data_IF_865039108561
#
_entry.id   IF_865039108561
#
_cell.length_a   1.000
_cell.length_b   1.000
_cell.length_c   1.000
_cell.angle_alpha   90.00
_cell.angle_beta   90.00
_cell.angle_gamma   90.00
#
_symmetry.space_group_name_H-M   'P 1'
#
loop_
_entity.id
_entity.type
_entity.pdbx_description
1 polymer ?
#
# COMPACT_ATOMS: atom_id res chain seq x y z
N UNK A 1 -18.09 -0.72 -11.69
CA UNK A 1 -16.60 -0.79 -12.75
C UNK A 1 -16.44 -1.93 -12.98
N UNK A 2 -16.88 -2.59 -14.30
CA UNK A 2 -15.97 -3.72 -14.81
C UNK A 2 -14.74 -4.45 -14.81
N UNK A 3 -15.18 -4.66 -12.98
CA UNK A 3 -13.14 -5.29 -12.70
C UNK A 3 -13.06 -6.46 -13.03
N UNK A 4 -11.66 -6.75 -13.58
CA UNK A 4 -11.59 -8.28 -13.75
C UNK A 4 -11.70 -9.47 -13.46
N UNK A 5 -11.72 -8.72 -11.60
CA UNK A 5 -11.57 -10.41 -10.59
C UNK A 5 -13.60 -10.09 -10.45
N UNK A 6 -14.40 -9.69 -10.61
CA UNK A 6 -15.24 -9.83 -10.85
C UNK A 6 -15.96 -10.33 -11.81
N UNK A 7 -15.37 -10.39 -13.04
CA UNK A 7 -15.28 -11.07 -14.19
C UNK A 7 -15.09 -12.38 -14.39
N UNK A 8 -14.07 -12.92 -13.64
CA UNK A 8 -13.66 -14.23 -13.60
C UNK A 8 -14.83 -15.10 -12.52
N UNK A 9 -15.43 -14.22 -11.15
CA UNK A 9 -16.53 -14.71 -10.64
C UNK A 9 -17.48 -15.34 -11.40
N UNK A 10 -18.03 -14.02 -11.98
CA UNK A 10 -19.53 -13.89 -12.72
C UNK A 10 -19.21 -15.21 -13.80
N UNK A 11 -18.27 -15.45 -14.61
CA UNK A 11 -17.85 -16.22 -15.76
C UNK A 11 -18.36 -17.38 -15.05
N UNK A 12 -17.38 -17.97 -13.90
CA UNK A 12 -17.57 -19.22 -13.72
C UNK A 12 -19.08 -19.62 -12.90
N UNK A 13 -20.11 -18.87 -11.81
CA UNK A 13 -21.36 -18.46 -11.83
C UNK A 13 -22.22 -18.96 -12.58
N UNK A 14 -22.30 -18.07 -13.83
CA UNK A 14 -23.02 -17.88 -15.10
C UNK A 14 -22.47 -19.17 -16.00
N UNK A 15 -21.62 -19.70 -15.95
CA UNK A 15 -21.07 -20.73 -17.07
C UNK A 15 -20.65 -20.13 -18.42
N UNK A 16 -20.12 -18.33 -18.06
CA UNK A 16 -20.01 -17.78 -19.44
C UNK A 16 -18.38 -17.59 -19.43
N UNK A 17 -17.74 -17.45 -20.32
CA UNK A 17 -16.32 -16.97 -20.64
C UNK A 17 -16.10 -15.74 -19.95
N UNK A 18 -14.82 -15.77 -19.16
CA UNK A 18 -14.77 -14.40 -18.76
C UNK A 18 -14.44 -13.63 -19.77
N UNK A 19 -13.93 -13.49 -20.66
CA UNK A 19 -14.12 -12.54 -21.81
C UNK A 19 -14.92 -11.92 -22.34
N UNK A 20 -16.57 -12.63 -22.55
CA UNK A 20 -17.61 -12.46 -22.64
C UNK A 20 -18.45 -11.58 -21.80
N UNK A 21 -17.88 -11.99 -20.49
CA UNK A 21 -18.15 -11.42 -18.98
C UNK A 21 -18.12 -9.79 -19.26
N UNK A 22 -16.60 -9.68 -19.32
CA UNK A 22 -15.32 -8.30 -19.77
C UNK A 22 -15.96 -7.48 -20.66
N UNK A 23 -16.52 -8.23 -21.48
CA UNK A 23 -16.93 -7.18 -23.02
C UNK A 23 -18.39 -6.75 -22.78
N UNK A 24 -19.42 -7.42 -21.51
CA UNK A 24 -20.04 -7.25 -21.31
C UNK A 24 -20.59 -5.77 -20.64
N UNK A 25 -19.16 -6.03 -19.75
CA UNK A 25 -19.35 -5.21 -18.73
C UNK A 25 -18.82 -3.65 -18.96
N UNK A 26 -17.74 -4.21 -20.08
CA UNK A 26 -17.27 -2.70 -20.87
C UNK A 26 -18.48 -1.55 -21.53
N UNK A 27 -19.25 -2.88 -22.27
CA UNK A 27 -20.78 -1.95 -22.98
C UNK A 27 -21.41 -1.23 -22.12
N UNK A 28 -22.01 -1.83 -20.82
CA UNK A 28 -22.72 -1.64 -19.98
C UNK A 28 -22.21 -0.04 -19.14
N UNK A 29 -20.83 0.09 -18.86
CA UNK A 29 -20.25 1.15 -18.19
C UNK A 29 -20.23 1.97 -19.47
N UNK A 30 -20.16 2.11 -20.56
CA UNK A 30 -20.12 2.96 -21.58
C UNK A 30 -21.74 3.51 -21.97
N UNK A 31 -23.12 2.99 -20.86
CA UNK A 31 -24.29 3.24 -20.47
C UNK A 31 -25.18 2.50 -21.66
N UNK A 32 -24.54 1.56 -22.34
CA UNK A 32 -25.29 0.96 -23.01
C UNK A 32 -26.49 0.25 -22.41
N UNK A 33 -27.74 0.22 -22.85
CA UNK A 33 -28.88 -0.66 -22.03
C UNK A 33 -28.63 -2.16 -22.64
N UNK A 34 -29.30 -2.94 -21.79
CA UNK A 34 -29.45 -4.55 -22.18
C UNK A 34 -30.16 -4.64 -23.46
N UNK A 35 -31.07 -4.13 -23.47
CA UNK A 35 -31.64 -4.44 -24.84
C UNK A 35 -31.00 -4.26 -25.78
N UNK A 36 -29.91 -3.12 -25.42
CA UNK A 36 -29.37 -2.36 -27.29
C UNK A 36 -28.41 -3.39 -27.04
N UNK A 37 -27.47 -3.74 -25.89
CA UNK A 37 -26.45 -4.86 -26.71
C UNK A 37 -26.67 -5.86 -26.81
N UNK A 38 -28.02 -6.91 -26.45
CA UNK A 38 -28.26 -8.42 -26.46
C UNK A 38 -28.89 -8.20 -28.23
N UNK A 39 -29.49 -6.74 -28.81
CA UNK A 39 -29.60 -6.37 -30.21
C UNK A 39 -28.83 -6.25 -31.33
N UNK A 40 -27.50 -5.25 -30.64
CA UNK A 40 -27.07 -4.77 -31.62
C UNK A 40 -25.64 -4.34 -31.56
N UNK A 41 -24.85 -5.46 -30.56
CA UNK A 41 -24.23 -5.66 -29.89
C UNK A 41 -23.83 -6.90 -29.73
N UNK A 42 -24.32 -8.02 -29.88
CA UNK A 42 -24.28 -9.13 -29.64
C UNK A 42 -22.90 -9.98 -30.48
N UNK A 43 -22.37 -9.43 -31.71
CA UNK A 43 -20.92 -9.83 -32.06
C UNK A 43 -19.68 -10.05 -30.77
N UNK A 44 -20.00 -8.53 -30.32
CA UNK A 44 -18.90 -7.95 -29.23
C UNK A 44 -19.50 -9.03 -28.29
N UNK A 45 -20.12 -9.45 -27.91
CA UNK A 45 -20.15 -10.13 -26.32
C UNK A 45 -20.48 -11.24 -26.48
N UNK A 46 -20.41 -12.33 -27.75
CA UNK A 46 -19.93 -13.45 -28.73
C UNK A 46 -21.60 -14.20 -28.53
N UNK A 47 -22.03 -13.39 -28.69
CA UNK A 47 -23.98 -13.69 -29.20
C UNK A 47 -24.09 -13.67 -27.77
N UNK A 48 -24.69 -13.28 -26.74
CA UNK A 48 -24.98 -13.44 -25.43
C UNK A 48 -26.94 -12.93 -26.24
N UNK A 49 -27.72 -13.96 -25.07
CA UNK A 49 -29.08 -13.45 -25.31
C UNK A 49 -29.01 -12.26 -24.44
N UNK A 50 -30.32 -11.48 -24.14
CA UNK A 50 -30.79 -10.82 -23.16
C UNK A 50 -31.10 -11.01 -21.81
N UNK A 51 -31.15 -12.65 -21.78
CA UNK A 51 -30.91 -12.92 -19.87
C UNK A 51 -29.75 -13.10 -19.89
N UNK A 52 -28.98 -13.25 -20.46
CA UNK A 52 -27.15 -13.82 -20.19
C UNK A 52 -26.81 -12.14 -19.78
N UNK A 53 -26.99 -11.06 -20.42
CA UNK A 53 -26.63 -9.60 -20.31
C UNK A 53 -27.09 -9.19 -19.08
N UNK A 54 -28.29 -9.65 -19.17
CA UNK A 54 -29.19 -9.10 -17.55
C UNK A 54 -28.31 -9.70 -16.50
N UNK A 55 -28.62 -11.07 -16.22
CA UNK A 55 -27.69 -11.72 -15.41
C UNK A 55 -26.24 -11.32 -14.50
N UNK A 56 -25.44 -11.00 -16.14
CA UNK A 56 -24.16 -10.36 -16.13
C UNK A 56 -24.28 -9.15 -15.55
N UNK A 57 -24.97 -7.80 -15.67
CA UNK A 57 -25.77 -6.47 -14.90
C UNK A 57 -25.96 -6.96 -13.79
N UNK A 58 -26.71 -7.51 -13.29
CA UNK A 58 -27.16 -7.51 -11.83
C UNK A 58 -26.25 -8.25 -11.25
N UNK A 59 -25.22 -9.10 -11.57
CA UNK A 59 -24.22 -9.78 -10.62
C UNK A 59 -23.18 -8.72 -10.18
N UNK A 60 -23.07 -8.10 -11.82
CA UNK A 60 -21.80 -7.02 -11.14
C UNK A 60 -22.47 -5.68 -10.26
N UNK A 61 -23.52 -5.54 -10.22
CA UNK A 61 -24.28 -4.34 -9.35
C UNK A 61 -24.47 -5.39 -8.03
N UNK A 62 -24.57 -5.89 -7.76
CA UNK A 62 -24.76 -7.17 -6.38
C UNK A 62 -23.60 -6.97 -6.28
N UNK A 63 -22.25 -7.70 -6.80
CA UNK A 63 -21.08 -7.43 -6.13
C UNK A 63 -20.41 -6.11 -5.74
N UNK A 64 -20.39 -5.03 -6.55
CA UNK A 64 -20.65 -3.87 -6.15
C UNK A 64 -20.73 -3.06 -5.21
N UNK A 65 -22.32 -3.54 -4.79
CA UNK A 65 -23.13 -3.31 -3.36
C UNK A 65 -22.58 -3.84 -2.30
N UNK A 66 -22.13 -5.59 -2.44
CA UNK A 66 -21.74 -6.12 -1.57
C UNK A 66 -19.99 -5.18 -1.23
N UNK A 67 -18.65 -4.89 -1.86
CA UNK A 67 -17.74 -4.24 -1.65
C UNK A 67 -18.37 -2.68 -0.94
N UNK A 68 -18.88 -2.12 -1.61
CA UNK A 68 -19.75 -1.25 -0.73
C UNK A 68 -19.91 -1.45 0.56
N UNK A 69 -20.73 -2.32 1.26
CA UNK A 69 -21.28 -2.52 2.43
C UNK A 69 -19.52 -3.26 3.10
N UNK A 70 -19.33 -3.69 2.49
CA UNK A 70 -18.02 -4.53 3.57
C UNK A 70 -17.28 -3.11 4.06
N UNK A 71 -16.73 -2.26 2.83
CA UNK A 71 -15.96 -1.00 3.40
C UNK A 71 -16.21 0.08 4.12
N UNK A 72 -17.84 0.17 3.90
CA UNK A 72 -18.26 0.87 5.16
C UNK A 72 -18.56 -0.01 6.83
N UNK A 73 -18.91 -1.36 6.82
CA UNK A 73 -18.94 -1.96 7.91
C UNK A 73 -16.86 -1.44 8.57
N UNK A 74 -16.12 -1.87 7.68
CA UNK A 74 -14.63 -1.93 8.34
C UNK A 74 -14.66 -0.59 8.61
N UNK A 75 -15.01 0.66 7.82
CA UNK A 75 -14.59 1.76 8.64
C UNK A 75 -15.61 2.48 9.45
N UNK A 76 -16.54 1.81 10.20
CA UNK A 76 -17.54 1.99 11.16
C UNK A 76 -16.86 1.41 12.47
N UNK A 77 -16.90 0.16 12.23
CA UNK A 77 -15.94 -0.87 13.48
C UNK A 77 -14.00 0.17 13.47
N UNK A 78 -13.40 0.77 12.43
CA UNK A 78 -12.32 0.76 12.77
C UNK A 78 -12.23 2.47 12.09
N UNK A 79 -12.66 3.59 13.20
CA UNK A 79 -12.67 4.92 12.46
C UNK A 79 -11.06 5.23 12.21
N UNK A 80 -10.88 5.46 11.20
CA UNK A 80 -9.57 5.76 10.35
C UNK A 80 -9.65 7.15 9.63
N UNK A 81 -8.38 8.04 9.72
CA UNK A 81 -8.62 9.62 9.13
C UNK A 81 -7.77 8.81 7.97
N UNK A 82 -7.21 7.94 7.35
CA UNK A 82 -7.01 7.89 5.72
C UNK A 82 -7.41 6.77 5.66
N UNK A 83 -7.44 6.34 3.92
CA UNK A 83 -7.15 5.21 3.74
C UNK A 83 -6.21 4.93 2.45
N UNK A 84 -5.34 3.93 2.79
CA UNK A 84 -4.16 3.74 1.70
C UNK A 84 -4.36 2.79 0.57
N UNK A 85 -4.27 3.44 -0.82
CA UNK A 85 -4.26 2.35 -1.91
C UNK A 85 -3.34 2.21 -2.45
N UNK A 86 -3.33 0.95 -2.93
CA UNK A 86 -1.53 0.53 -3.98
C UNK A 86 -1.61 1.38 -5.12
N UNK A 87 -0.73 1.69 -5.50
CA UNK A 87 -0.84 2.18 -7.07
C UNK A 87 -0.76 1.89 -8.19
N UNK A 88 -0.69 0.51 -7.95
CA UNK A 88 -0.33 -0.91 -9.05
C UNK A 88 -1.84 -0.93 -9.78
N UNK A 89 -2.09 -2.37 -9.61
CA UNK A 89 -3.45 -2.48 -10.49
C UNK A 89 -4.43 -2.45 -9.90
N UNK A 90 -5.38 -2.08 -10.60
CA UNK A 90 -6.59 -1.72 -10.27
C UNK A 90 -6.83 -0.10 -9.35
N UNK A 91 -5.50 0.67 -8.53
CA UNK A 91 -5.19 1.18 -7.84
C UNK A 91 -6.00 2.39 -7.89
N UNK A 92 -6.12 3.05 -9.30
CA UNK A 92 -6.70 4.34 -9.56
C UNK A 92 -8.30 4.03 -9.40
N UNK A 93 -9.26 2.84 -10.08
CA UNK A 93 -10.56 2.35 -9.95
C UNK A 93 -10.91 2.07 -8.88
N UNK A 94 -9.96 1.71 -7.82
CA UNK A 94 -9.75 1.80 -6.16
C UNK A 94 -10.07 3.14 -5.96
N UNK A 95 -9.67 4.11 -5.80
CA UNK A 95 -9.73 5.06 -5.82
C UNK A 95 -10.73 5.92 -5.99
N UNK A 96 -10.73 5.70 -7.17
CA UNK A 96 -12.53 6.01 -8.53
C UNK A 96 -13.99 5.55 -7.28
N UNK A 97 -13.46 4.35 -7.29
CA UNK A 97 -14.45 3.22 -6.54
C UNK A 97 -14.95 3.71 -4.73
N UNK A 98 -13.90 4.11 -4.38
CA UNK A 98 -13.87 4.55 -2.77
C UNK A 98 -14.46 6.16 -3.10
N UNK A 99 -14.27 7.20 -3.97
CA UNK A 99 -14.63 8.04 -4.21
C UNK A 99 -16.07 8.59 -4.56
N UNK A 100 -16.50 7.22 -5.24
CA UNK A 100 -18.21 7.48 -5.65
C UNK A 100 -19.04 7.14 -4.10
N UNK A 101 -18.45 6.86 -3.17
CA UNK A 101 -19.14 6.57 -1.67
C UNK A 101 -18.95 7.74 -0.77
N UNK A 102 -20.19 7.92 -0.06
CA UNK A 102 -20.17 8.28 1.42
C UNK A 102 -19.26 7.60 2.11
N UNK A 103 -17.86 8.04 2.14
CA UNK A 103 -17.33 6.95 3.38
C UNK A 103 -17.33 7.39 5.01
N UNK A 104 -18.28 6.30 5.71
CA UNK A 104 -18.17 6.66 7.21
C UNK A 104 -16.58 7.46 7.76
N UNK A 105 -17.02 8.51 8.58
CA UNK A 105 -15.73 9.40 8.84
C UNK A 105 -15.31 10.47 8.25
N UNK A 106 -15.56 9.95 6.85
CA UNK A 106 -15.00 10.66 5.46
C UNK A 106 -13.53 10.88 5.63
N UNK A 107 -12.76 9.62 5.87
CA UNK A 107 -11.15 9.55 5.64
C UNK A 107 -10.80 10.27 4.39
N UNK A 108 -9.58 10.53 4.43
CA UNK A 108 -8.80 10.68 2.94
C UNK A 108 -8.02 9.61 2.52
N UNK A 109 -8.46 9.50 1.16
CA UNK A 109 -8.21 8.19 0.34
C UNK A 109 -6.83 8.47 -0.51
N UNK A 110 -5.85 8.06 -0.37
CA UNK A 110 -4.55 8.38 -0.68
C UNK A 110 -3.98 7.39 -1.18
N UNK A 111 -3.37 7.69 -2.44
CA UNK A 111 -2.82 6.60 -3.49
C UNK A 111 -1.02 6.48 -2.90
N UNK A 112 -0.66 5.13 -2.54
CA UNK A 112 0.30 4.98 -1.87
C UNK A 112 1.10 3.92 -3.03
N UNK A 113 2.40 4.52 -3.40
CA UNK A 113 3.35 4.15 -4.39
C UNK A 113 4.07 2.28 -3.45
N UNK A 114 3.09 1.64 -4.10
CA UNK A 114 3.50 -0.31 -3.84
C UNK A 114 4.71 -0.63 -4.11
N UNK A 115 5.19 -0.04 -4.87
CA UNK A 115 7.01 -1.01 -5.35
C UNK A 115 7.38 -1.69 -4.37
N UNK A 116 7.78 -3.01 -5.26
CA UNK A 116 8.58 -3.98 -3.82
C UNK A 116 7.52 -4.19 -2.42
N UNK A 117 6.27 -4.02 -2.46
CA UNK A 117 5.18 -4.13 -1.69
C UNK A 117 5.27 -5.85 -1.70
N UNK A 118 5.27 -6.12 -2.56
CA UNK A 118 4.93 -7.84 -2.94
C UNK A 118 6.72 -8.44 -2.38
N UNK A 119 7.79 -7.79 -2.60
CA UNK A 119 8.79 -8.42 -2.32
C UNK A 119 9.01 -8.46 -0.79
N UNK A 120 8.49 -7.57 -0.23
CA UNK A 120 8.21 -7.19 1.03
C UNK A 120 7.31 -8.48 1.96
N UNK A 121 6.57 -9.05 1.22
CA UNK A 121 5.45 -9.73 1.85
C UNK A 121 5.61 -11.03 1.83
N UNK A 122 6.68 -11.33 0.84
CA UNK A 122 7.54 -12.60 0.45
C UNK A 122 8.73 -13.12 1.60
N UNK A 123 9.26 -11.35 2.16
CA UNK A 123 9.97 -11.38 2.48
C UNK A 123 10.60 -12.47 4.15
N UNK A 124 11.41 -12.93 4.35
CA UNK A 124 11.73 -13.14 5.76
C UNK A 124 11.25 -12.25 7.29
N UNK A 125 11.51 -10.79 7.52
CA UNK A 125 11.21 -9.73 8.16
C UNK A 125 9.66 -9.79 8.04
N UNK A 126 9.18 -9.85 7.07
CA UNK A 126 7.66 -10.05 7.10
C UNK A 126 7.29 -11.03 7.47
N UNK A 127 7.39 -12.15 7.09
CA UNK A 127 6.62 -13.46 8.25
C UNK A 127 7.17 -13.43 9.44
N UNK A 128 8.71 -12.80 10.26
CA UNK A 128 8.86 -12.96 11.56
C UNK A 128 7.65 -11.71 12.32
N UNK A 129 7.56 -10.74 11.60
CA UNK A 129 6.28 -9.88 12.26
C UNK A 129 4.88 -10.16 12.07
N UNK A 130 4.28 -10.72 11.83
CA UNK A 130 3.18 -11.07 10.78
C UNK A 130 3.44 -12.70 10.21
N UNK A 131 3.38 -13.56 11.40
CA UNK A 131 3.49 -15.40 11.00
C UNK A 131 2.13 -15.66 10.32
N UNK A 132 1.10 -15.43 11.08
CA UNK A 132 -0.22 -16.04 10.79
C UNK A 132 -0.65 -15.41 9.45
N UNK A 133 -0.15 -14.08 9.19
CA UNK A 133 -0.91 -13.73 7.92
C UNK A 133 -0.81 -14.29 6.96
N UNK A 134 -1.62 -14.47 5.84
CA UNK A 134 -1.25 -14.75 4.77
C UNK A 134 -0.26 -13.52 3.60
N UNK A 135 -0.08 -13.55 2.55
CA UNK A 135 0.70 -12.60 1.24
C UNK A 135 -0.03 -11.70 1.37
N UNK A 136 -1.24 -11.36 1.36
CA UNK A 136 -2.20 -10.58 0.81
C UNK A 136 -2.27 -9.69 1.96
N UNK A 137 -2.65 -9.70 3.16
CA UNK A 137 -2.69 -9.25 4.07
C UNK A 137 -1.56 -8.38 4.47
N UNK A 138 -0.65 -9.43 4.24
CA UNK A 138 0.86 -8.85 4.76
C UNK A 138 1.31 -7.32 3.54
N UNK A 139 1.14 -7.42 2.30
CA UNK A 139 1.00 -6.62 1.63
C UNK A 139 0.07 -5.51 1.80
N UNK A 140 -0.80 -5.43 2.03
CA UNK A 140 -2.14 -4.44 2.58
C UNK A 140 -1.23 -3.85 4.06
N UNK A 141 -0.70 -4.21 4.56
CA UNK A 141 -0.34 -3.72 6.37
C UNK A 141 1.17 -2.67 5.71
N UNK A 142 2.00 -3.22 4.89
CA UNK A 142 2.84 -2.31 4.11
C UNK A 142 2.47 -1.16 3.55
N UNK A 143 1.52 -1.49 2.60
CA UNK A 143 0.51 -0.54 2.00
C UNK A 143 0.56 1.18 2.97
N UNK A 144 -0.59 0.39 4.26
CA UNK A 144 -0.63 1.67 5.31
C UNK A 144 0.47 2.03 5.71
N UNK A 145 1.10 1.20 6.44
CA UNK A 145 2.87 1.47 6.84
C UNK A 145 3.08 2.74 5.85
N UNK A 146 3.39 2.58 4.74
CA UNK A 146 3.67 3.30 4.01
C UNK A 146 3.34 4.75 3.56
N UNK A 147 1.81 4.95 4.45
CA UNK A 147 1.52 6.49 4.19
C UNK A 147 1.28 6.76 5.40
N UNK A 148 1.90 6.29 6.77
CA UNK A 148 2.13 6.48 7.99
C UNK A 148 3.59 7.05 8.01
N UNK A 149 4.42 6.26 7.79
CA UNK A 149 6.16 6.86 7.25
C UNK A 149 6.91 5.47 5.81
N UNK A 150 7.14 6.28 5.14
CA UNK A 150 7.11 5.97 3.67
C UNK A 150 8.49 5.50 4.34
N UNK A 151 9.62 6.24 4.76
CA UNK A 151 11.15 5.97 5.01
C UNK A 151 10.94 4.88 5.69
N UNK A 152 10.54 4.79 6.97
CA UNK A 152 10.43 3.40 8.06
C UNK A 152 10.34 2.21 7.32
N UNK A 153 9.21 2.35 6.59
CA UNK A 153 9.03 1.03 5.83
C UNK A 153 9.63 0.83 4.36
N UNK A 154 9.93 1.60 3.85
CA UNK A 154 11.16 1.55 2.20
C UNK A 154 12.54 0.94 2.49
N UNK A 155 13.25 1.61 4.02
CA UNK A 155 14.17 0.96 4.62
C UNK A 155 14.59 -0.89 4.92
N UNK A 156 13.41 -1.21 4.93
CA UNK A 156 13.10 -3.11 5.05
C UNK A 156 12.83 -3.45 4.16
N UNK A 157 13.54 -3.26 2.73
CA UNK A 157 13.41 -3.62 1.49
C UNK A 157 14.22 -3.33 0.89
N UNK A 158 15.16 -4.97 0.34
CA UNK A 158 16.29 -4.36 -0.40
C UNK A 158 16.04 -3.15 -1.41
N UNK A 159 16.85 -1.71 -1.45
CA UNK A 159 16.52 -0.88 -2.72
C UNK A 159 16.37 -0.89 -4.20
N UNK A 160 17.65 -2.22 -4.43
CA UNK A 160 17.33 -2.75 -5.98
C UNK A 160 15.76 -3.49 -6.10
N UNK A 161 14.67 -3.71 -5.70
CA UNK A 161 13.62 -4.47 -5.32
C UNK A 161 12.54 -3.27 -5.53
N UNK A 162 12.76 -2.31 -4.95
CA UNK A 162 12.50 -0.80 -5.37
C UNK A 162 12.02 -0.59 -6.37
N UNK A 163 10.80 -0.76 -7.24
CA UNK A 163 10.92 -0.84 -8.88
C UNK A 163 10.83 1.31 -9.07
N UNK A 164 11.89 1.23 -9.44
CA UNK A 164 12.28 3.39 -9.37
C UNK A 164 11.74 3.35 -11.10
N UNK A 165 12.09 2.40 -12.10
CA UNK A 165 12.41 2.60 -13.16
C UNK A 165 11.90 1.54 -13.91
N UNK A 166 11.21 1.67 -15.64
CA UNK A 166 10.83 0.86 -16.52
C UNK A 166 12.13 0.07 -16.94
N UNK A 167 12.93 0.00 -17.06
CA UNK A 167 14.51 -0.36 -17.74
C UNK A 167 15.41 -0.62 -16.49
N UNK A 168 14.81 -0.51 -15.46
CA UNK A 168 15.94 -1.02 -14.10
C UNK A 168 16.80 -2.59 -14.33
N UNK A 169 16.11 -3.41 -14.87
CA UNK A 169 16.89 -4.36 -15.15
C UNK A 169 18.00 -4.31 -16.15
N UNK A 170 18.03 -3.53 -17.29
CA UNK A 170 19.03 -3.40 -18.59
C UNK A 170 20.06 -2.61 -18.03
N UNK A 171 20.03 -1.82 -16.84
CA UNK A 171 21.14 -1.26 -16.85
C UNK A 171 22.35 -1.94 -15.58
N UNK A 172 23.75 -1.41 -15.53
CA UNK A 172 24.09 -2.04 -14.82
C UNK A 172 24.00 -2.48 -13.31
N UNK A 173 23.63 -2.88 -12.96
CA UNK A 173 23.07 -3.46 -11.53
C UNK A 173 23.94 -3.72 -10.33
N UNK A 174 25.13 -3.62 -10.88
CA UNK A 174 26.20 -2.86 -9.76
C UNK A 174 26.16 -1.64 -9.05
N UNK A 175 26.35 -1.03 -10.64
CA UNK A 175 26.29 1.04 -10.38
C UNK A 175 25.03 1.65 -9.39
N UNK A 176 23.93 0.43 -10.47
CA UNK A 176 22.51 0.83 -10.15
C UNK A 176 22.11 0.55 -8.52
N UNK A 177 22.87 -0.30 -8.15
CA UNK A 177 22.58 -1.31 -6.42
C UNK A 177 23.49 -0.04 -5.64
N UNK A 178 24.39 0.37 -5.82
CA UNK A 178 25.45 1.65 -5.21
C UNK A 178 24.97 2.78 -5.06
N UNK A 179 24.20 3.00 -6.29
CA UNK A 179 23.44 4.37 -5.87
C UNK A 179 22.19 4.60 -5.39
N UNK A 180 21.39 3.42 -5.46
CA UNK A 180 20.04 3.21 -4.54
C UNK A 180 20.72 3.26 -3.53
N UNK A 181 21.44 2.82 -2.75
CA UNK A 181 22.03 2.31 -1.19
C UNK A 181 22.42 3.86 -0.74
N UNK A 182 23.39 4.69 -1.89
CA UNK A 182 24.07 5.85 -1.46
C UNK A 182 22.32 6.82 -1.11
N UNK A 183 21.13 6.69 -1.94
CA UNK A 183 20.47 7.66 -1.59
C UNK A 183 19.50 7.22 -0.41
N UNK A 184 19.74 5.87 -0.31
CA UNK A 184 18.17 5.39 1.22
C UNK A 184 19.75 6.32 2.18
N UNK A 185 20.90 5.42 2.21
CA UNK A 185 21.91 5.92 3.27
C UNK A 185 21.74 7.84 3.77
N UNK A 186 21.13 8.65 2.27
CA UNK A 186 21.75 10.41 2.43
C UNK A 186 20.53 10.23 2.83
N UNK A 187 18.99 9.88 2.55
CA UNK A 187 17.62 10.17 3.08
C UNK A 187 17.78 10.20 4.63
N UNK A 188 17.91 8.70 5.12
CA UNK A 188 18.12 8.06 6.65
C UNK A 188 19.25 9.40 7.39
N UNK A 189 20.14 9.31 6.58
CA UNK A 189 20.72 10.68 7.63
C UNK A 189 20.44 12.18 7.53
N UNK A 190 19.70 12.45 6.99
CA UNK A 190 18.92 13.36 6.61
C UNK A 190 18.16 13.88 7.85
N UNK A 191 17.27 12.52 7.91
CA UNK A 191 16.28 12.35 8.80
C UNK A 191 16.48 11.92 10.41
N UNK A 192 17.37 11.12 10.56
CA UNK A 192 18.46 10.63 11.86
C UNK A 192 16.98 9.31 12.00
N UNK A 193 17.12 8.67 13.07
CA UNK A 193 16.13 8.02 13.73
C UNK A 193 14.91 8.26 14.63
N UNK A 194 13.96 8.36 14.11
CA UNK A 194 12.53 8.35 15.34
C UNK A 194 12.46 7.21 15.96
N UNK A 195 12.31 7.75 17.77
CA UNK A 195 12.11 7.14 18.46
C UNK A 195 11.14 7.37 19.60
N UNK A 196 10.18 6.19 19.39
CA UNK A 196 8.86 6.61 20.56
C UNK A 196 9.51 6.59 21.34
N UNK A 197 8.83 7.61 22.21
CA UNK A 197 9.17 8.09 23.79
C UNK A 197 8.10 8.27 25.08
N UNK A 198 6.74 7.16 24.16
CA UNK A 198 6.06 7.10 25.03
C UNK A 198 4.94 8.33 25.17
N UNK A 199 4.99 9.58 24.63
CA UNK A 199 4.34 11.03 24.37
C UNK A 199 3.69 10.33 23.07
N UNK A 200 2.51 11.02 22.62
CA UNK A 200 1.70 10.73 21.14
C UNK A 200 3.05 11.73 19.86
N UNK A 201 4.10 11.97 20.40
CA UNK A 201 5.15 12.82 19.16
C UNK A 201 6.60 11.60 19.49
N UNK A 202 6.91 11.43 18.21
CA UNK A 202 8.00 10.60 18.43
C UNK A 202 9.78 11.73 18.49
N UNK A 203 10.33 11.14 19.26
CA UNK A 203 11.70 12.12 19.39
C UNK A 203 12.10 11.59 17.79
N UNK A 204 13.40 12.54 17.74
CA UNK A 204 13.94 12.36 16.72
C UNK A 204 15.99 12.61 17.12
N UNK A 205 16.74 11.29 16.97
CA UNK A 205 17.51 11.10 17.22
C UNK A 205 18.28 11.20 15.82
N UNK A 206 19.31 12.99 15.52
CA UNK A 206 20.20 12.81 14.53
C UNK A 206 21.49 11.93 14.37
N UNK A 207 21.80 11.61 13.18
CA UNK A 207 22.56 10.71 13.16
C UNK A 207 23.77 11.33 13.79
N UNK A 208 24.67 11.85 13.99
CA UNK A 208 25.32 12.69 14.72
C UNK A 208 25.46 12.26 16.05
N UNK A 209 23.57 12.20 16.59
CA UNK A 209 23.79 11.98 18.27
C UNK A 209 23.46 10.59 18.67
N UNK A 210 23.59 9.72 17.18
CA UNK A 210 23.37 8.19 17.78
C UNK A 210 24.84 7.15 18.27
N UNK A 211 25.97 7.29 17.82
CA UNK A 211 27.11 7.09 18.43
C UNK A 211 28.23 8.28 18.87
N UNK A 212 28.93 8.07 19.28
CA UNK A 212 30.66 8.34 19.67
C UNK A 212 31.21 8.30 18.79
N UNK A 213 31.25 7.78 17.93
CA UNK A 213 32.31 7.00 16.51
C UNK A 213 31.33 7.87 15.26
N UNK A 214 32.16 8.12 14.59
CA UNK A 214 31.36 8.11 12.92
C UNK A 214 30.46 7.13 12.74
N UNK A 215 29.11 7.32 11.60
CA UNK A 215 28.63 6.36 11.44
C UNK A 215 27.69 6.65 10.22
N UNK A 216 28.64 5.61 9.19
CA UNK A 216 28.21 5.72 7.70
C UNK A 216 26.41 5.14 7.69
N UNK A 217 25.75 4.53 8.20
CA UNK A 217 24.45 4.11 8.11
C UNK A 217 23.62 3.97 9.67
N UNK A 218 22.77 4.84 9.38
CA UNK A 218 22.35 4.69 11.56
C UNK A 218 21.25 2.97 11.33
N UNK A 219 20.87 2.53 10.26
CA UNK A 219 20.82 1.34 9.98
C UNK A 219 21.59 0.27 10.87
N UNK A 220 22.79 0.39 10.41
CA UNK A 220 23.85 -0.56 11.02
C UNK A 220 23.60 -0.51 12.76
N UNK A 221 23.17 0.33 12.91
CA UNK A 221 23.17 0.61 14.94
C UNK A 221 22.05 0.23 15.39
N UNK A 222 20.60 0.57 15.04
CA UNK A 222 19.39 0.06 14.70
C UNK A 222 18.65 -0.30 14.31
N UNK A 223 17.48 -1.27 14.48
CA UNK A 223 16.59 -1.32 13.57
C UNK A 223 15.12 -0.77 13.89
N UNK A 224 14.22 -0.94 13.23
CA UNK A 224 12.83 -0.36 13.24
C UNK A 224 12.07 -2.01 14.89
N UNK A 225 11.76 -1.32 15.51
CA UNK A 225 10.98 -2.23 16.57
C UNK A 225 12.36 -2.68 17.95
N UNK A 226 13.66 -1.43 17.58
CA UNK A 226 14.63 -2.10 18.67
C UNK A 226 14.30 -1.24 19.69
N UNK A 227 14.46 -1.65 21.02
CA UNK A 227 14.08 -0.85 22.19
C UNK A 227 15.51 -0.10 22.42
N UNK A 228 15.73 1.27 22.70
CA UNK A 228 16.97 1.83 22.65
C UNK A 228 16.69 3.28 23.63
N UNK A 229 18.15 3.40 24.84
CA UNK A 229 18.11 4.22 25.44
C UNK A 229 18.15 5.51 24.99
N UNK A 230 17.99 6.81 25.51
CA UNK A 230 18.14 8.17 24.78
C UNK A 230 17.95 9.09 25.95
N UNK A 231 18.31 10.24 25.65
CA UNK A 231 18.51 11.10 26.63
C UNK A 231 17.60 12.84 25.84
N UNK A 232 17.38 13.22 26.56
CA UNK A 232 16.61 14.14 25.90
C UNK A 232 17.54 15.75 25.65
N UNK A 233 17.54 16.04 24.35
CA UNK A 233 18.15 17.52 24.24
C UNK A 233 17.99 18.47 24.33
N UNK A 234 16.28 18.72 23.55
CA UNK A 234 15.76 19.77 23.37
C UNK A 234 14.67 19.43 22.97
N UNK A 235 13.34 20.52 23.79
CA UNK A 235 12.11 20.26 23.27
C UNK A 235 11.43 21.55 23.03
N UNK A 236 11.09 21.25 21.50
CA UNK A 236 10.22 22.13 20.74
C UNK A 236 8.87 22.45 21.04
N UNK A 237 7.62 23.05 21.37
CA UNK A 237 6.68 22.94 21.71
C UNK A 237 5.77 23.01 20.44
N UNK A 238 6.32 24.68 20.07
CA UNK A 238 5.44 25.12 18.63
C UNK A 238 5.96 24.38 17.58
N UNK A 239 6.89 23.77 17.54
CA UNK A 239 7.17 22.64 16.09
C UNK A 239 6.68 21.34 16.91
N UNK A 240 5.84 20.89 17.52
CA UNK A 240 6.04 19.51 18.54
C UNK A 240 6.83 19.03 18.25
N UNK A 241 8.33 19.08 18.16
CA UNK A 241 9.48 18.42 17.88
C UNK A 241 10.43 17.90 19.28
N UNK A 242 10.95 16.53 19.43
CA UNK A 242 11.71 16.85 21.01
C UNK A 242 13.06 15.74 19.90
N UNK A 243 13.89 16.70 20.35
CA UNK A 243 15.07 15.97 20.40
C UNK A 243 16.27 15.37 20.64
N UNK A 244 16.24 14.04 20.62
CA UNK A 244 17.00 12.78 21.66
C UNK A 244 18.43 12.77 21.14
N UNK A 245 19.06 12.43 22.17
CA UNK A 245 20.35 11.78 21.34
C UNK A 245 20.66 9.94 21.97
N UNK A 246 21.18 9.32 21.66
CA UNK A 246 21.61 8.09 22.27
C UNK A 246 23.18 7.93 22.59
N UNK A 247 24.07 9.03 22.22
CA UNK A 247 25.08 8.85 22.97
C UNK A 247 25.32 9.56 24.08
N UNK A 248 26.45 8.70 24.81
CA UNK A 248 26.31 9.57 26.31
C UNK A 248 25.35 8.29 27.38
N UNK A 249 24.76 7.68 26.47
CA UNK A 249 23.71 6.70 27.23
C UNK A 249 23.85 5.17 27.17
N UNK A 250 24.61 4.94 28.23
CA UNK A 250 24.87 3.35 28.17
C UNK A 250 23.48 2.24 27.41
N UNK A 251 23.88 1.74 26.93
CA UNK A 251 22.55 0.83 26.12
C UNK A 251 22.70 -0.40 26.89
N UNK A 252 21.47 -0.85 27.33
CA UNK A 252 21.43 -2.16 28.09
C UNK A 252 22.00 -3.25 27.35
N UNK A 253 21.92 -4.40 28.08
CA UNK A 253 22.33 -5.51 27.22
C UNK A 253 20.60 -5.71 26.36
N UNK A 254 20.86 -6.18 25.01
CA UNK A 254 20.01 -6.79 24.28
C UNK A 254 19.17 -7.62 24.73
#
# INVERSE_FOLDING_TARGET
MADPRHASLIAAELGISEEKVLDTGVLLQEGCSVPFIARYRKEATGSLDEVAVLAIRDRFAQLEELARGKVCCILEEHPVEAVAVGNGNAGKETVAFLGSMELPGNPGVILVNESGASIYSASKIEREEFPDRDVTVRGSVSIGRRLQDPLAELVKIDPKSIGVGQYQHDVDQKKLTQSLEDVVVSCVNFFGVFVDVGVHQDGQVHVSQMSGRFVKKPLDLVKAGQKVRVSVLDVDLKRRRISLAMKGVRQGPS
#
